data_IF_486363277406
#
_entry.id   IF_486363277406
#
_cell.length_a   1.000
_cell.length_b   1.000
_cell.length_c   1.000
_cell.angle_alpha   90.00
_cell.angle_beta   90.00
_cell.angle_gamma   90.00
#
_symmetry.space_group_name_H-M   'P 1'
#
loop_
_entity.id
_entity.type
_entity.pdbx_description
1 polymer ?
#
# COMPACT_ATOMS: atom_id res chain seq x y z
N UNK A 1 -14.92 -1.29 -15.57
CA UNK A 1 -13.71 -1.16 -14.75
C UNK A 1 -13.24 -2.86 -16.04
N UNK A 2 -11.98 -2.84 -16.89
CA UNK A 2 -11.49 -3.36 -17.41
C UNK A 2 -10.70 -4.55 -17.02
N UNK A 3 -10.59 -5.55 -17.52
CA UNK A 3 -9.87 -6.61 -16.86
C UNK A 3 -8.30 -6.05 -16.47
N UNK A 4 -7.71 -5.62 -17.02
CA UNK A 4 -6.08 -4.81 -16.82
C UNK A 4 -6.56 -3.81 -15.53
N UNK A 5 -7.55 -2.96 -15.82
CA UNK A 5 -7.45 -1.98 -14.95
C UNK A 5 -7.85 -2.22 -13.44
N UNK A 6 -8.70 -3.81 -13.13
CA UNK A 6 -9.10 -4.25 -12.08
C UNK A 6 -7.88 -4.87 -11.85
N UNK A 7 -6.80 -5.58 -12.42
CA UNK A 7 -5.63 -6.68 -11.97
C UNK A 7 -4.83 -5.49 -11.03
N UNK A 8 -4.76 -3.92 -11.49
CA UNK A 8 -3.75 -2.83 -11.08
C UNK A 8 -4.33 -2.27 -10.39
N UNK A 9 -5.74 -2.17 -9.95
CA UNK A 9 -6.41 -1.46 -8.79
C UNK A 9 -6.31 -3.14 -7.28
N UNK A 10 -6.40 -4.55 -7.97
CA UNK A 10 -5.76 -5.43 -6.78
C UNK A 10 -4.54 -4.80 -6.76
N UNK A 11 -3.51 -5.18 -7.46
CA UNK A 11 -2.32 -4.96 -6.88
C UNK A 11 -1.80 -3.89 -5.80
N UNK A 12 -2.28 -2.63 -6.35
CA UNK A 12 -2.18 -1.42 -5.69
C UNK A 12 -2.70 -1.51 -4.31
N UNK A 13 -4.11 -2.15 -3.97
CA UNK A 13 -4.34 -2.82 -2.48
C UNK A 13 -3.48 -4.30 -2.19
N UNK A 14 -3.20 -4.92 -2.57
CA UNK A 14 -2.31 -5.90 -2.45
C UNK A 14 -0.54 -5.59 -1.49
N UNK A 15 -0.42 -3.90 -2.57
CA UNK A 15 1.05 -3.63 -1.82
C UNK A 15 0.53 -3.04 -0.57
N UNK A 16 -0.56 -1.90 -0.60
CA UNK A 16 -1.20 -1.39 0.18
C UNK A 16 -1.18 -2.07 1.53
N UNK A 17 -1.79 -3.23 1.32
CA UNK A 17 -1.72 -4.66 2.77
C UNK A 17 -0.32 -5.07 3.06
N UNK A 18 0.27 -4.89 2.32
CA UNK A 18 1.79 -5.69 2.25
C UNK A 18 2.82 -4.97 2.98
N UNK A 19 2.65 -3.55 3.38
CA UNK A 19 3.36 -3.07 3.77
C UNK A 19 2.78 -2.86 5.43
N UNK A 20 1.54 -2.69 5.43
CA UNK A 20 0.73 -3.07 6.81
C UNK A 20 1.60 -4.20 8.06
N UNK A 21 1.82 -5.40 7.07
CA UNK A 21 2.72 -6.91 7.80
C UNK A 21 3.73 -6.43 7.66
N UNK A 22 4.41 -5.71 6.43
CA UNK A 22 5.95 -5.44 6.49
C UNK A 22 6.06 -4.43 8.13
N UNK A 23 5.15 -3.23 8.55
CA UNK A 23 5.72 -2.33 9.51
C UNK A 23 5.00 -2.88 10.66
N UNK A 24 4.40 -4.19 10.91
CA UNK A 24 3.98 -5.14 11.83
C UNK A 24 5.59 -5.69 12.60
N UNK A 25 6.11 -6.32 11.29
CA UNK A 25 7.12 -6.99 11.41
C UNK A 25 8.90 -6.25 12.05
N UNK A 26 8.62 -4.97 11.02
CA UNK A 26 9.74 -4.28 11.58
C UNK A 26 9.69 -3.53 13.09
N UNK A 27 8.59 -3.71 13.55
CA UNK A 27 8.32 -3.17 15.02
C UNK A 27 8.44 -4.06 16.03
N UNK A 28 8.33 -5.55 15.65
CA UNK A 28 8.48 -6.59 16.27
C UNK A 28 10.18 -6.62 16.94
N UNK A 29 10.79 -6.80 15.11
CA UNK A 29 12.68 -6.83 15.56
C UNK A 29 13.26 -5.63 16.15
N UNK A 30 12.28 -4.15 16.85
CA UNK A 30 12.85 -3.27 16.94
C UNK A 30 13.31 -2.44 16.15
N UNK A 31 12.88 -2.21 14.66
CA UNK A 31 13.99 -1.52 13.69
C UNK A 31 13.23 -0.35 13.46
N UNK A 32 12.76 0.52 14.87
CA UNK A 32 12.40 2.09 14.22
C UNK A 32 12.28 2.84 13.19
N UNK A 33 13.77 3.15 12.99
CA UNK A 33 13.84 3.61 11.66
C UNK A 33 13.81 2.99 10.51
N UNK A 34 13.56 2.21 10.30
CA UNK A 34 13.20 1.32 9.26
C UNK A 34 11.55 1.21 9.39
N UNK A 35 11.08 1.25 10.33
CA UNK A 35 9.84 1.48 10.82
C UNK A 35 9.11 2.72 10.59
N UNK A 36 9.50 3.73 10.78
CA UNK A 36 9.20 5.17 10.60
C UNK A 36 9.18 4.91 8.75
N UNK A 37 10.27 4.45 8.11
CA UNK A 37 10.26 4.37 6.72
C UNK A 37 9.28 3.70 5.87
N UNK A 38 8.66 2.72 6.74
CA UNK A 38 7.79 2.08 6.02
C UNK A 38 6.61 2.36 6.39
N UNK A 39 6.14 3.14 7.09
CA UNK A 39 4.80 3.86 7.90
C UNK A 39 4.74 5.06 6.35
N UNK A 40 6.17 5.38 6.47
CA UNK A 40 5.54 6.76 5.50
C UNK A 40 5.19 6.04 3.81
N UNK A 41 5.83 5.00 3.50
CA UNK A 41 5.78 3.83 2.67
C UNK A 41 4.46 3.43 2.39
N UNK A 42 4.12 2.99 3.43
CA UNK A 42 2.39 2.74 3.70
C UNK A 42 1.42 3.89 3.33
N UNK A 43 1.64 5.06 3.89
CA UNK A 43 0.77 6.13 3.73
C UNK A 43 0.87 6.48 1.79
N UNK A 44 1.91 6.40 1.51
CA UNK A 44 2.36 6.52 -0.30
C UNK A 44 1.14 5.70 -0.77
N UNK A 45 1.24 4.59 -0.35
CA UNK A 45 0.91 3.19 -1.57
C UNK A 45 -1.08 3.27 -0.69
N UNK A 46 -1.31 3.58 -0.08
CA UNK A 46 -2.71 4.23 0.32
C UNK A 46 -3.11 5.43 -0.43
N UNK A 47 -2.67 6.28 -0.48
CA UNK A 47 -2.82 7.26 -1.16
C UNK A 47 -2.89 6.90 -2.92
N UNK A 48 -1.92 6.28 -3.10
CA UNK A 48 -2.19 5.87 -4.53
C UNK A 48 -3.13 4.43 -4.88
N UNK A 49 -3.36 4.31 -3.89
CA UNK A 49 -4.52 2.93 -4.30
C UNK A 49 -5.74 4.10 -4.06
N UNK A 50 -6.25 4.86 -3.37
CA UNK A 50 -6.96 5.39 -3.46
C UNK A 50 -7.09 6.68 -4.55
N UNK A 51 -6.38 7.15 -4.88
CA UNK A 51 -6.27 7.97 -6.17
C UNK A 51 -6.46 6.93 -8.08
N UNK A 52 -5.71 5.90 -7.03
CA UNK A 52 -6.41 4.83 -8.62
C UNK A 52 -7.32 4.77 -8.75
N UNK A 53 -8.22 3.95 -7.59
CA UNK A 53 -10.33 4.09 -7.28
C UNK A 53 -10.78 4.81 -7.71
N UNK A 54 -10.41 6.11 -7.81
CA UNK A 54 -11.39 6.75 -8.17
C UNK A 54 -10.88 7.42 -9.74
N UNK A 55 -9.73 6.99 -10.27
CA UNK A 55 -9.69 7.30 -11.81
C UNK A 55 -10.36 6.23 -12.30
N UNK A 56 -10.14 5.59 -11.71
CA UNK A 56 -11.04 3.87 -12.76
C UNK A 56 -12.78 3.73 -12.40
N UNK A 57 -12.71 4.70 -11.62
CA UNK A 57 -14.22 4.53 -10.75
C UNK A 57 -15.40 5.59 -11.75
N UNK A 58 -14.67 7.02 -12.52
CA UNK A 58 -15.40 7.60 -13.34
C UNK A 58 -16.20 7.72 -14.22
#
# INVERSE_FOLDING_TARGET
MNKQELSALNMAGFIKSQTLILLDKLNQLNLDDCADECEDLHDMAEELYLNLKRTLER
#
